data_IF_274600696705
#
_entry.id   IF_274600696705
#
_cell.length_a   1.000
_cell.length_b   1.000
_cell.length_c   1.000
_cell.angle_alpha   90.00
_cell.angle_beta   90.00
_cell.angle_gamma   90.00
#
_symmetry.space_group_name_H-M   'P 1'
#
loop_
_entity.id
_entity.type
_entity.pdbx_description
1 polymer ?
#
# COMPACT_ATOMS: atom_id res chain seq x y z
N UNK A 1 12.75 -8.29 -33.89
CA UNK A 1 14.11 -8.06 -32.71
C UNK A 1 13.09 -8.25 -31.18
N UNK A 2 13.71 -8.74 -30.33
CA UNK A 2 13.08 -8.69 -28.89
C UNK A 2 12.98 -7.36 -28.76
N UNK A 3 11.27 -6.76 -28.69
CA UNK A 3 10.89 -5.58 -27.66
C UNK A 3 11.43 -5.81 -26.56
N UNK A 4 13.17 -5.59 -26.31
CA UNK A 4 12.88 -5.55 -24.72
C UNK A 4 12.30 -4.20 -24.21
N UNK A 5 10.79 -5.31 -23.67
CA UNK A 5 10.17 -5.03 -22.25
C UNK A 5 10.59 -3.39 -21.92
N UNK A 6 9.26 -2.81 -22.54
CA UNK A 6 9.39 -1.73 -21.98
C UNK A 6 9.15 -1.63 -20.22
N UNK A 7 10.53 -0.89 -19.89
CA UNK A 7 10.88 -0.61 -18.60
C UNK A 7 9.84 -0.76 -17.68
N UNK A 8 9.36 -2.19 -17.10
CA UNK A 8 8.13 -1.75 -16.20
C UNK A 8 7.90 -0.80 -15.24
N UNK A 9 7.65 0.35 -15.27
CA UNK A 9 7.33 1.60 -14.61
C UNK A 9 6.23 0.24 -13.75
N UNK A 10 6.66 0.35 -12.25
CA UNK A 10 5.54 0.00 -11.47
C UNK A 10 4.30 0.59 -11.61
N UNK A 11 3.24 0.66 -11.82
CA UNK A 11 1.93 1.24 -12.28
C UNK A 11 1.82 2.56 -10.88
N UNK A 12 1.47 3.70 -11.63
CA UNK A 12 2.20 4.67 -11.07
C UNK A 12 1.24 4.72 -9.69
N UNK A 13 0.08 4.32 -9.69
CA UNK A 13 -0.63 4.00 -8.35
C UNK A 13 0.51 3.00 -7.48
N UNK A 14 0.53 2.07 -7.67
CA UNK A 14 1.31 2.09 -7.00
C UNK A 14 2.63 2.64 -6.02
N UNK A 15 3.27 3.11 -7.00
CA UNK A 15 4.60 4.23 -6.47
C UNK A 15 3.52 5.12 -5.26
N UNK A 16 2.71 5.84 -5.83
CA UNK A 16 1.42 6.62 -5.29
C UNK A 16 0.89 6.18 -3.65
N UNK A 17 0.86 5.25 -4.03
CA UNK A 17 -0.09 3.98 -3.01
C UNK A 17 1.22 3.60 -1.78
N UNK A 18 2.53 3.34 -2.14
CA UNK A 18 3.71 3.28 -1.73
C UNK A 18 4.51 4.65 -0.59
N UNK A 19 4.43 5.95 -1.28
CA UNK A 19 4.97 6.79 -0.91
C UNK A 19 3.78 7.29 0.07
N UNK A 20 2.03 7.55 -0.11
CA UNK A 20 0.48 7.20 0.78
C UNK A 20 0.84 6.62 1.90
N UNK A 21 1.07 5.41 2.03
CA UNK A 21 1.59 4.50 2.79
C UNK A 21 2.76 4.48 3.88
N UNK A 22 3.62 5.74 3.31
CA UNK A 22 4.73 6.13 4.53
C UNK A 22 4.23 6.85 5.43
N UNK A 23 4.15 8.13 4.29
CA UNK A 23 3.76 9.34 4.64
C UNK A 23 2.38 9.55 5.51
N UNK A 24 1.56 8.70 5.36
CA UNK A 24 0.12 8.84 6.14
C UNK A 24 -0.60 7.49 5.94
N UNK A 25 0.10 6.44 6.86
CA UNK A 25 -0.34 4.86 6.97
C UNK A 25 -1.91 5.23 6.30
N UNK A 26 -2.81 5.29 7.45
CA UNK A 26 -4.09 5.48 7.06
C UNK A 26 -4.65 5.90 5.29
N UNK A 27 -4.39 6.73 5.42
CA UNK A 27 -4.44 7.23 3.57
C UNK A 27 -3.97 5.88 2.20
N UNK A 28 -2.43 5.96 2.83
CA UNK A 28 -2.45 4.51 2.09
C UNK A 28 -2.86 3.47 1.72
N UNK A 29 -3.51 2.89 3.10
CA UNK A 29 -4.75 1.78 2.82
C UNK A 29 -5.73 2.10 2.73
N UNK A 30 -6.35 3.40 2.69
CA UNK A 30 -7.82 3.96 2.51
C UNK A 30 -8.11 3.82 0.68
N UNK A 31 -6.85 4.29 0.19
CA UNK A 31 -6.66 4.05 -1.59
C UNK A 31 -6.42 2.88 -2.33
N UNK A 32 -6.64 1.55 -1.11
CA UNK A 32 -6.41 0.27 -1.89
C UNK A 32 -7.80 -0.27 -0.98
N UNK A 33 -7.72 -0.25 0.17
CA UNK A 33 -9.19 -1.18 0.65
C UNK A 33 -10.22 -0.34 1.17
N UNK A 34 -10.38 1.22 0.84
CA UNK A 34 -11.44 1.81 1.16
C UNK A 34 -11.29 2.34 2.51
N UNK A 35 -12.80 2.79 3.20
CA UNK A 35 -12.39 3.06 5.01
C UNK A 35 -13.27 1.60 5.69
N UNK A 36 -12.48 0.66 5.42
CA UNK A 36 -12.83 -0.63 6.32
C UNK A 36 -12.39 -1.19 7.30
N UNK A 37 -12.10 -1.94 8.51
CA UNK A 37 -11.64 -2.47 9.49
C UNK A 37 -10.54 -1.95 9.58
N UNK A 38 -9.76 -1.99 8.10
CA UNK A 38 -7.93 -2.28 8.17
C UNK A 38 -7.84 -0.92 8.44
N UNK A 39 -8.65 0.12 7.79
CA UNK A 39 -8.29 1.48 7.88
C UNK A 39 -8.45 1.93 9.36
N UNK A 40 -9.34 1.90 10.15
CA UNK A 40 -9.91 2.27 11.49
C UNK A 40 -8.55 1.39 12.17
N UNK A 41 -8.18 0.27 12.44
CA UNK A 41 -7.01 -0.20 12.96
C UNK A 41 -5.51 0.32 12.80
N UNK A 42 -5.05 0.76 11.32
CA UNK A 42 -3.97 1.35 10.62
C UNK A 42 -4.28 2.79 11.42
N UNK A 43 -5.30 3.60 11.60
CA UNK A 43 -5.82 4.82 12.10
C UNK A 43 -4.96 4.79 13.68
N UNK A 44 -5.78 3.86 14.38
CA UNK A 44 -6.07 3.52 15.67
C UNK A 44 -4.58 3.68 16.26
N UNK A 45 -3.55 2.81 15.40
CA UNK A 45 -1.99 2.07 15.21
C UNK A 45 -0.95 3.29 14.94
N UNK A 46 -1.81 4.23 14.40
CA UNK A 46 -0.64 5.31 13.72
C UNK A 46 -1.09 6.47 14.75
N UNK A 47 -2.00 6.72 15.12
CA UNK A 47 -2.44 7.43 16.38
C UNK A 47 -1.50 7.05 17.97
N UNK A 48 -1.57 5.95 18.29
CA UNK A 48 -0.46 5.11 19.07
C UNK A 48 1.12 5.01 19.37
N UNK A 49 1.50 4.75 18.17
CA UNK A 49 2.44 4.52 17.43
C UNK A 49 2.66 4.29 16.06
N UNK A 50 3.40 5.63 15.62
CA UNK A 50 3.35 5.76 13.63
C UNK A 50 4.39 4.55 13.62
N UNK A 51 5.27 3.83 14.09
CA UNK A 51 5.90 2.59 13.58
C UNK A 51 5.43 1.22 13.42
N UNK A 52 4.31 1.13 14.48
CA UNK A 52 3.23 -0.47 13.74
C UNK A 52 2.43 -0.51 12.90
N UNK A 53 2.22 1.41 12.68
CA UNK A 53 0.63 1.85 11.90
C UNK A 53 1.48 1.61 10.15
N UNK A 54 2.58 1.95 10.91
CA UNK A 54 3.53 1.70 9.05
C UNK A 54 3.61 0.23 8.55
N UNK A 55 3.87 -0.60 9.67
CA UNK A 55 4.66 -2.22 9.34
C UNK A 55 2.93 -2.63 9.16
N UNK A 56 1.58 -2.50 9.79
CA UNK A 56 0.65 -2.87 9.10
C UNK A 56 0.02 -2.20 7.92
N UNK A 57 0.23 -1.35 7.43
CA UNK A 57 0.20 -0.60 6.61
C UNK A 57 0.63 -1.13 5.44
N UNK A 58 2.31 -1.41 5.23
CA UNK A 58 2.93 -2.03 4.48
C UNK A 58 1.96 -3.90 4.25
N UNK A 59 2.17 -4.36 5.19
CA UNK A 59 1.50 -5.39 5.24
C UNK A 59 0.48 -5.92 4.99
N UNK A 60 -0.95 -5.10 4.30
CA UNK A 60 -1.71 -4.77 4.20
C UNK A 60 -1.80 -4.71 2.67
N UNK A 61 -1.28 -3.42 2.10
CA UNK A 61 -0.91 -3.23 0.99
C UNK A 61 0.11 -4.18 0.10
N UNK A 62 0.85 -4.49 0.38
CA UNK A 62 1.73 -5.61 -0.35
C UNK A 62 2.37 -7.28 0.26
N UNK A 63 1.84 -7.46 1.51
CA UNK A 63 2.18 -8.81 2.18
C UNK A 63 0.36 -9.61 2.41
N UNK A 64 -0.52 -8.69 2.57
CA UNK A 64 -1.96 -9.88 2.74
C UNK A 64 -2.44 -9.95 1.59
N UNK A 65 -2.29 -9.82 0.57
CA UNK A 65 -2.56 -10.30 -1.11
C UNK A 65 -1.41 -10.07 -2.29
N UNK A 66 -1.01 -10.84 -2.56
CA UNK A 66 -0.07 -10.69 -3.82
C UNK A 66 -0.70 -10.19 -5.07
N UNK A 67 -1.80 -9.46 -4.77
CA UNK A 67 -1.94 -8.57 -6.41
C UNK A 67 -1.20 -8.23 -7.27
N UNK A 68 0.20 -8.94 -7.46
CA UNK A 68 0.60 -8.86 -8.85
C UNK A 68 0.00 -10.25 -9.39
N UNK A 69 -1.21 -10.63 -8.97
CA UNK A 69 -2.04 -11.88 -10.03
C UNK A 69 -2.01 -11.01 -11.20
N UNK A 70 -1.61 -11.44 -12.46
CA UNK A 70 -1.58 -11.63 -13.60
C UNK A 70 -2.95 -11.54 -13.78
N UNK A 71 -3.35 -10.58 -14.06
CA UNK A 71 -4.73 -9.95 -15.27
C UNK A 71 -4.11 -8.80 -16.27
#
# INVERSE_FOLDING_TARGET
MREKQSKEYPDMMAIITFIATILLPPLGVAMKHGLDRDFWINLVLTLIFFVPGVIHGIYVNFLRGGTHAIA
#
